data_IF_099000202850
#
_entry.id   IF_099000202850
#
_cell.length_a   1.000
_cell.length_b   1.000
_cell.length_c   1.000
_cell.angle_alpha   90.00
_cell.angle_beta   90.00
_cell.angle_gamma   90.00
#
_symmetry.space_group_name_H-M   'P 1'
#
loop_
_entity.id
_entity.type
_entity.pdbx_description
1 polymer ?
#
# COMPACT_ATOMS: atom_id res chain seq x y z
N UNK A 1 13.36 25.06 13.66
CA UNK A 1 13.63 23.77 13.29
C UNK A 1 12.40 22.38 14.54
N UNK A 2 12.97 23.25 16.11
CA UNK A 2 12.11 21.98 16.83
C UNK A 2 10.46 22.01 16.28
N UNK A 3 9.68 22.85 16.00
CA UNK A 3 8.47 23.52 15.86
C UNK A 3 8.23 22.24 14.58
N UNK A 4 8.79 22.29 13.50
CA UNK A 4 8.59 21.83 12.09
C UNK A 4 8.80 20.13 12.65
N UNK A 5 9.62 20.00 13.59
CA UNK A 5 9.95 18.72 13.78
C UNK A 5 8.74 18.12 14.56
N UNK A 6 8.26 18.75 15.72
CA UNK A 6 7.23 18.52 16.69
C UNK A 6 5.87 18.63 15.67
N UNK A 7 5.21 19.32 14.73
CA UNK A 7 4.04 19.27 13.90
C UNK A 7 4.31 18.33 12.90
N UNK A 8 5.27 17.58 12.28
CA UNK A 8 5.62 16.61 11.57
C UNK A 8 5.20 15.34 12.33
N UNK A 9 6.10 14.99 13.59
CA UNK A 9 5.55 14.14 14.38
C UNK A 9 4.42 14.05 14.77
N UNK A 10 3.14 14.97 15.22
CA UNK A 10 2.16 15.05 15.41
C UNK A 10 0.97 14.53 14.19
N UNK A 11 1.42 15.00 13.28
CA UNK A 11 0.62 15.23 11.86
C UNK A 11 1.51 13.37 11.67
N UNK A 12 2.44 12.77 11.35
CA UNK A 12 2.39 11.82 11.10
C UNK A 12 1.87 10.46 12.18
N UNK A 13 2.05 10.89 13.24
CA UNK A 13 0.98 9.89 14.15
C UNK A 13 -0.63 9.91 14.04
N UNK A 14 -1.25 10.80 13.74
CA UNK A 14 -2.52 11.45 13.21
C UNK A 14 -2.40 10.48 12.00
N UNK A 15 -1.87 10.36 10.67
CA UNK A 15 -2.00 9.41 9.48
C UNK A 15 -1.75 8.62 9.75
N UNK A 16 -1.26 7.69 10.70
CA UNK A 16 -0.71 6.13 10.87
C UNK A 16 -1.95 5.74 11.73
N UNK A 17 -2.61 6.68 12.46
CA UNK A 17 -3.42 6.18 13.29
C UNK A 17 -4.84 5.92 12.30
N UNK A 18 -5.28 7.23 11.00
CA UNK A 18 -6.52 7.06 10.34
C UNK A 18 -5.83 5.94 9.54
N UNK A 19 -4.22 5.45 8.78
CA UNK A 19 -4.14 4.40 7.99
C UNK A 19 -4.53 2.79 8.71
N UNK A 20 -4.51 2.85 9.46
CA UNK A 20 -4.69 1.47 10.49
C UNK A 20 -6.16 1.37 10.56
N UNK A 21 -6.72 2.44 11.15
CA UNK A 21 -8.28 2.23 11.77
C UNK A 21 -9.07 1.43 10.60
N UNK A 22 -8.82 2.60 9.62
CA UNK A 22 -9.92 2.44 7.94
C UNK A 22 -8.70 0.76 7.53
N UNK A 23 -7.35 0.44 7.29
CA UNK A 23 -7.04 -1.40 6.99
C UNK A 23 -8.05 -2.13 7.91
N UNK A 24 -7.94 -1.88 9.57
CA UNK A 24 -9.03 -2.67 9.92
C UNK A 24 -10.65 -2.74 9.93
N UNK A 25 -11.11 -1.64 9.78
CA UNK A 25 -12.45 -0.97 8.97
C UNK A 25 -12.66 -2.10 8.11
N UNK A 26 -12.00 -1.66 6.74
CA UNK A 26 -12.02 -2.78 5.64
C UNK A 26 -12.21 -3.93 5.73
N UNK A 27 -11.19 -4.57 6.35
CA UNK A 27 -10.93 -5.97 6.22
C UNK A 27 -12.17 -6.67 7.73
N UNK A 28 -12.71 -5.85 8.21
CA UNK A 28 -14.18 -5.96 9.00
C UNK A 28 -15.30 -6.29 8.24
N UNK A 29 -15.17 -5.53 7.18
CA UNK A 29 -16.47 -5.11 5.94
C UNK A 29 -16.24 -6.90 5.49
N UNK A 30 -15.43 -6.55 4.32
CA UNK A 30 -14.99 -7.62 3.43
C UNK A 30 -14.92 -9.30 4.65
N UNK A 31 -14.61 -9.65 5.68
CA UNK A 31 -15.11 -10.59 6.69
C UNK A 31 -16.42 -10.55 6.64
N UNK A 32 -16.93 -9.81 6.97
CA UNK A 32 -18.92 -9.83 7.16
C UNK A 32 -19.29 -10.37 5.35
N UNK A 33 -18.56 -9.88 4.31
CA UNK A 33 -19.54 -10.06 3.35
C UNK A 33 -19.22 -11.37 3.25
N UNK A 34 -17.98 -12.54 3.08
CA UNK A 34 -17.96 -13.90 3.13
C UNK A 34 -17.83 -14.48 4.22
N UNK A 35 -19.61 -14.58 4.01
CA UNK A 35 -20.01 -15.87 5.29
C UNK A 35 -19.53 -17.04 5.15
N UNK A 36 -18.30 -17.87 4.42
CA UNK A 36 -17.90 -18.72 4.67
C UNK A 36 -16.21 -18.82 4.48
N UNK A 37 -16.03 -19.30 6.15
CA UNK A 37 -14.96 -20.25 6.06
C UNK A 37 -14.32 -19.98 7.58
N UNK A 38 -14.42 -20.97 8.64
CA UNK A 38 -13.59 -21.22 9.79
C UNK A 38 -12.19 -21.33 9.65
N UNK A 39 -11.76 -20.99 9.97
CA UNK A 39 -10.00 -21.22 10.12
C UNK A 39 -9.11 -21.28 9.52
N UNK A 40 -9.36 -20.29 7.70
CA UNK A 40 -8.56 -19.80 6.85
C UNK A 40 -8.78 -18.19 6.82
N UNK A 41 -9.28 -18.00 8.11
CA UNK A 41 -9.50 -16.25 8.17
C UNK A 41 -8.44 -15.24 8.69
N UNK A 42 -7.58 -16.03 9.90
CA UNK A 42 -6.84 -14.65 10.46
C UNK A 42 -5.60 -14.27 9.92
N UNK A 43 -4.55 -15.14 8.71
CA UNK A 43 -4.05 -14.94 7.44
C UNK A 43 -4.33 -14.17 6.67
N UNK A 44 -5.63 -14.36 6.08
CA UNK A 44 -6.53 -13.10 4.57
C UNK A 44 -6.81 -12.35 5.91
N UNK A 45 -7.47 -12.41 6.56
CA UNK A 45 -7.44 -10.66 7.33
C UNK A 45 -6.37 -9.92 7.19
N UNK A 46 -5.40 -10.34 7.76
CA UNK A 46 -4.19 -9.91 7.99
C UNK A 46 -3.88 -9.27 6.50
N UNK A 47 -3.41 -10.52 5.26
CA UNK A 47 -3.53 -10.07 4.12
C UNK A 47 -4.14 -8.67 3.32
N UNK A 48 -5.28 -8.68 4.04
CA UNK A 48 -6.62 -7.68 3.44
C UNK A 48 -5.67 -6.00 4.33
N UNK A 49 -5.99 -6.18 5.76
CA UNK A 49 -5.44 -5.29 6.43
C UNK A 49 -4.20 -4.42 5.78
N UNK A 50 -2.82 -5.28 5.65
CA UNK A 50 -1.55 -4.98 5.27
C UNK A 50 -2.01 -4.27 3.55
N UNK A 51 -2.85 -4.67 2.88
CA UNK A 51 -2.79 -4.70 1.51
C UNK A 51 -3.78 -2.79 1.15
N UNK A 52 -4.67 -2.64 2.52
CA UNK A 52 -5.30 -1.58 2.66
C UNK A 52 -4.84 -0.26 3.64
N UNK A 53 -3.90 -0.95 4.53
CA UNK A 53 -2.93 0.24 4.75
C UNK A 53 -1.94 0.37 4.13
N UNK A 54 -1.46 -0.01 3.35
CA UNK A 54 -0.63 0.14 2.27
C UNK A 54 -1.20 1.47 1.05
N UNK A 55 -2.44 0.86 0.32
CA UNK A 55 -2.94 1.74 -0.09
C UNK A 55 -3.00 2.86 0.36
N UNK A 56 -3.49 3.14 1.93
CA UNK A 56 -3.87 4.47 2.36
C UNK A 56 -2.36 5.13 2.85
N UNK A 57 -1.20 4.48 3.40
CA UNK A 57 -0.08 5.30 2.79
C UNK A 57 0.50 5.79 1.66
N UNK A 58 0.25 5.16 0.64
CA UNK A 58 0.44 5.47 -0.52
C UNK A 58 -0.93 6.75 -1.15
N UNK A 59 -1.60 6.28 -0.75
CA UNK A 59 -2.78 7.74 -0.80
C UNK A 59 -2.34 9.14 -0.37
N UNK A 60 -1.98 8.32 1.16
CA UNK A 60 -1.20 10.33 1.66
C UNK A 60 0.07 10.87 1.34
N UNK A 61 0.83 9.76 0.71
CA UNK A 61 2.10 10.10 0.25
C UNK A 61 1.63 10.93 -1.20
N UNK A 62 0.96 10.88 -1.94
CA UNK A 62 0.55 11.39 -2.80
C UNK A 62 -0.54 12.89 -2.61
N UNK A 63 -1.18 12.80 -1.85
CA UNK A 63 -2.42 13.76 -1.14
C UNK A 63 -1.16 14.69 -0.65
N UNK A 64 0.16 14.23 0.12
CA UNK A 64 0.60 15.48 0.65
C UNK A 64 1.75 15.82 -0.41
N UNK A 65 2.10 15.40 -1.74
CA UNK A 65 2.34 16.10 -2.64
C UNK A 65 2.13 17.65 -3.23
N UNK A 66 3.01 18.50 -3.53
CA UNK A 66 2.25 20.07 -3.39
C UNK A 66 2.23 19.83 -4.49
N UNK A 67 2.68 19.58 -5.81
CA UNK A 67 2.14 19.01 -7.19
C UNK A 67 0.57 19.29 -7.66
N UNK A 68 0.63 17.78 -6.73
CA UNK A 68 -0.46 17.45 -7.08
C UNK A 68 -1.71 18.19 -6.00
N UNK A 69 -1.54 18.83 -4.82
CA UNK A 69 -2.79 19.90 -4.36
C UNK A 69 -2.76 21.04 -5.32
N UNK A 70 -1.41 21.70 -5.72
CA UNK A 70 -1.50 22.84 -7.03
C UNK A 70 -2.52 22.59 -8.07
N UNK A 71 -2.03 21.48 -8.50
CA UNK A 71 -2.87 21.50 -9.81
C UNK A 71 -4.45 20.88 -9.38
N UNK A 72 -4.80 20.18 -8.17
CA UNK A 72 -6.22 19.84 -7.84
C UNK A 72 -6.43 21.58 -7.73
N UNK A 73 -6.29 22.17 -7.00
CA UNK A 73 -6.98 23.39 -5.96
C UNK A 73 -7.00 24.88 -6.86
N UNK A 74 -5.97 24.73 -8.29
CA UNK A 74 -5.66 25.81 -8.93
C UNK A 74 -6.39 26.27 -10.31
N UNK A 75 -6.28 24.43 -10.52
CA UNK A 75 -7.38 24.39 -12.10
C UNK A 75 -8.45 24.67 -12.09
N UNK A 76 -9.03 25.22 -13.21
CA UNK A 76 -10.78 25.92 -12.66
C UNK A 76 -11.36 25.23 -13.72
N UNK A 77 -10.95 24.23 -14.57
CA UNK A 77 -10.98 23.41 -16.00
C UNK A 77 -11.55 21.75 -14.99
N UNK A 78 -12.67 21.75 -14.54
CA UNK A 78 -13.10 20.29 -13.92
C UNK A 78 -13.20 19.27 -14.42
N UNK A 79 -13.40 18.81 -15.76
CA UNK A 79 -12.98 18.17 -16.66
C UNK A 79 -11.07 17.87 -16.54
N UNK A 80 -10.30 18.63 -16.44
CA UNK A 80 -9.17 18.59 -15.88
C UNK A 80 -8.87 17.50 -14.90
N UNK A 81 -9.06 18.39 -14.18
CA UNK A 81 -8.80 17.53 -12.43
C UNK A 81 -9.55 16.73 -11.93
N UNK A 82 -10.80 16.27 -12.79
CA UNK A 82 -11.04 15.08 -12.67
C UNK A 82 -10.11 13.87 -13.70
N UNK A 83 -9.67 14.03 -14.55
CA UNK A 83 -8.84 13.39 -15.49
C UNK A 83 -7.95 12.73 -14.88
N UNK A 84 -6.85 14.47 -14.51
CA UNK A 84 -6.05 13.67 -13.40
C UNK A 84 -6.34 13.00 -12.41
N UNK A 85 -7.32 13.43 -11.40
CA UNK A 85 -7.75 12.26 -10.34
C UNK A 85 -7.78 10.87 -10.66
N UNK A 86 -8.24 10.83 -11.55
CA UNK A 86 -8.83 9.59 -11.97
C UNK A 86 -7.81 8.89 -12.28
N UNK A 87 -6.59 9.26 -13.60
CA UNK A 87 -5.02 9.18 -13.07
C UNK A 87 -4.35 8.70 -12.30
N UNK A 88 -4.37 9.58 -11.11
CA UNK A 88 -3.99 9.22 -10.28
C UNK A 88 -4.55 8.58 -9.15
N UNK A 89 -5.63 8.13 -8.93
CA UNK A 89 -6.16 6.15 -8.61
C UNK A 89 -5.46 5.33 -9.32
N UNK A 90 -5.72 5.24 -10.76
CA UNK A 90 -5.13 4.43 -11.08
C UNK A 90 -3.45 3.75 -11.22
N UNK A 91 -3.06 5.02 -11.08
CA UNK A 91 -1.48 4.67 -10.71
C UNK A 91 -1.34 4.11 -9.35
N UNK A 92 -2.23 4.87 -8.34
CA UNK A 92 -2.31 4.12 -7.36
C UNK A 92 -2.66 2.79 -6.76
N UNK A 93 -3.48 2.41 -7.62
CA UNK A 93 -3.97 0.81 -7.82
C UNK A 93 -3.15 -0.13 -8.67
N UNK A 94 -2.15 0.67 -9.31
CA UNK A 94 -1.27 -0.01 -10.00
C UNK A 94 -0.18 -0.26 -9.24
N UNK A 95 0.30 0.51 -8.45
CA UNK A 95 1.48 0.76 -7.26
C UNK A 95 1.16 -0.47 -5.95
N UNK A 96 -0.03 -0.40 -5.47
CA UNK A 96 -0.42 -1.53 -5.02
C UNK A 96 -0.43 -2.74 -5.37
N UNK A 97 -0.82 -3.16 -6.84
CA UNK A 97 -0.64 -4.06 -7.06
C UNK A 97 0.30 -4.56 -7.85
N UNK A 98 1.71 -4.19 -8.38
CA UNK A 98 3.02 -4.14 -8.05
C UNK A 98 3.64 -4.78 -6.92
N UNK A 99 3.53 -3.83 -6.12
CA UNK A 99 3.87 -3.92 -4.69
C UNK A 99 3.36 -5.48 -4.42
N UNK A 100 2.13 -5.56 -4.50
CA UNK A 100 1.87 -7.20 -3.81
C UNK A 100 2.39 -8.38 -4.98
N UNK A 101 2.42 -8.35 -6.41
CA UNK A 101 3.14 -9.07 -6.91
C UNK A 101 4.93 -8.98 -6.50
N UNK A 102 5.20 -8.28 -6.24
CA UNK A 102 6.52 -7.98 -5.89
C UNK A 102 6.79 -9.19 -4.55
N UNK A 103 6.06 -8.51 -3.41
CA UNK A 103 5.87 -9.43 -2.61
C UNK A 103 5.50 -11.16 -2.52
N UNK A 104 4.88 -11.36 -3.26
CA UNK A 104 4.56 -13.32 -3.79
C UNK A 104 5.73 -13.56 -4.73
N UNK A 105 6.42 -12.54 -5.19
CA UNK A 105 7.67 -13.18 -6.25
C UNK A 105 9.05 -13.45 -4.89
N UNK A 106 9.26 -12.68 -4.12
CA UNK A 106 9.95 -12.70 -2.95
C UNK A 106 9.50 -13.41 -2.08
N UNK A 107 8.10 -14.09 -1.69
CA UNK A 107 7.57 -14.92 -0.86
C UNK A 107 8.25 -16.68 -1.88
N UNK A 108 7.79 -16.85 -3.10
CA UNK A 108 8.03 -18.03 -3.89
C UNK A 108 9.39 -18.23 -3.97
N UNK A 109 10.78 -17.44 -4.59
CA UNK A 109 12.18 -17.64 -4.58
C UNK A 109 12.41 -17.91 -2.95
N UNK A 110 11.89 -17.88 -1.85
CA UNK A 110 12.16 -18.81 -0.73
C UNK A 110 11.41 -19.90 -0.47
N UNK A 111 10.37 -20.57 -0.99
CA UNK A 111 9.93 -21.64 -1.25
C UNK A 111 10.50 -22.46 -2.20
N UNK A 112 11.14 -21.95 -3.21
CA UNK A 112 11.53 -22.66 -4.77
C UNK A 112 13.03 -22.87 -4.47
N UNK A 113 13.51 -22.35 -3.77
CA UNK A 113 14.98 -22.75 -2.77
C UNK A 113 14.71 -23.96 -2.39
N UNK A 114 13.56 -24.47 -1.89
CA UNK A 114 13.28 -25.70 -1.15
C UNK A 114 12.80 -26.70 -2.42
N UNK A 115 12.01 -26.33 -3.65
CA UNK A 115 11.60 -27.26 -4.22
C UNK A 115 11.79 -26.92 -5.72
N UNK A 116 12.88 -27.86 -6.05
CA UNK A 116 13.28 -28.35 -7.70
C UNK A 116 12.50 -27.65 -8.72
N UNK A 117 13.40 -26.84 -9.91
CA UNK A 117 13.04 -26.43 -10.95
C UNK A 117 11.21 -26.02 -11.08
N UNK A 118 11.17 -24.84 -10.60
CA UNK A 118 9.69 -23.75 -11.43
C UNK A 118 10.33 -23.13 -12.42
N UNK A 119 9.50 -22.85 -13.08
CA UNK A 119 10.01 -22.11 -14.28
C UNK A 119 9.96 -20.91 -14.59
N UNK A 120 11.07 -20.60 -15.19
CA UNK A 120 11.60 -19.00 -15.03
C UNK A 120 10.78 -18.30 -14.82
N UNK A 121 9.81 -18.06 -15.89
CA UNK A 121 8.94 -17.47 -16.76
C UNK A 121 7.96 -16.78 -15.16
N UNK A 122 7.19 -17.94 -14.68
CA UNK A 122 6.00 -17.85 -13.55
C UNK A 122 6.96 -16.83 -12.30
N UNK A 123 7.93 -16.55 -12.50
CA UNK A 123 8.65 -15.56 -11.36
C UNK A 123 8.86 -14.32 -11.67
N UNK A 124 8.28 -14.15 -12.75
CA UNK A 124 8.65 -12.19 -13.38
C UNK A 124 7.11 -11.77 -12.86
N UNK A 125 7.70 -10.69 -12.87
CA UNK A 125 6.50 -9.82 -11.67
C UNK A 125 5.22 -9.58 -12.77
N UNK A 126 5.43 -9.32 -13.90
CA UNK A 126 4.19 -9.38 -15.06
C UNK A 126 3.39 -10.64 -14.91
N UNK A 127 4.13 -11.51 -15.01
CA UNK A 127 3.25 -12.91 -14.71
C UNK A 127 2.54 -13.05 -13.50
N UNK A 128 3.29 -12.76 -12.44
CA UNK A 128 2.59 -12.51 -11.13
C UNK A 128 1.18 -11.94 -11.23
N UNK A 129 1.06 -10.79 -11.57
CA UNK A 129 0.15 -9.41 -11.88
C UNK A 129 -0.86 -9.67 -13.14
N UNK A 130 -0.61 -10.23 -14.31
CA UNK A 130 -1.54 -11.04 -14.84
C UNK A 130 -2.21 -12.19 -14.24
N UNK A 131 -1.56 -13.23 -13.80
CA UNK A 131 -1.74 -14.21 -13.21
C UNK A 131 -2.21 -14.32 -11.61
N UNK A 132 -2.26 -13.14 -10.56
CA UNK A 132 -2.62 -12.92 -9.50
C UNK A 132 -3.11 -13.78 -8.49
N UNK A 133 -4.40 -14.29 -9.41
CA UNK A 133 -5.49 -15.33 -8.76
C UNK A 133 -4.77 -16.43 -8.60
N UNK A 134 -3.73 -17.01 -9.19
CA UNK A 134 -3.21 -18.50 -9.03
C UNK A 134 -2.01 -18.11 -8.02
N UNK A 135 -1.72 -16.88 -7.24
CA UNK A 135 -1.09 -17.22 -6.72
C UNK A 135 -1.13 -16.84 -4.69
N UNK A 136 -3.10 -16.53 -4.54
CA UNK A 136 -3.37 -15.84 -4.10
C UNK A 136 -2.94 -16.79 -2.11
N UNK A 137 -3.05 -18.19 -2.66
CA UNK A 137 -2.44 -19.18 -1.77
C UNK A 137 -1.35 -18.43 -1.14
N UNK A 138 -0.54 -17.82 -1.53
CA UNK A 138 1.11 -17.72 -0.86
C UNK A 138 0.73 -16.11 -0.20
N UNK A 139 -0.50 -15.57 -0.67
CA UNK A 139 -0.57 -13.98 -0.18
C UNK A 139 -1.71 -14.60 1.49
N UNK A 140 -1.78 -15.61 1.48
CA UNK A 140 -2.02 -16.31 2.67
C UNK A 140 -1.31 -16.83 3.68
N UNK A 141 0.31 -16.68 3.37
CA UNK A 141 0.85 -17.46 4.21
C UNK A 141 2.06 -16.34 5.11
N UNK A 142 2.71 -16.93 5.86
CA UNK A 142 2.83 -15.98 6.97
C UNK A 142 4.30 -15.44 6.54
N UNK A 143 5.33 -15.81 5.51
CA UNK A 143 6.68 -15.64 4.97
C UNK A 143 5.96 -13.85 3.87
N UNK A 144 4.84 -14.38 3.18
CA UNK A 144 4.22 -12.77 2.07
C UNK A 144 4.26 -11.95 3.55
N UNK A 145 2.97 -12.42 5.01
CA UNK A 145 2.58 -11.60 5.87
C UNK A 145 4.29 -10.95 6.20
N UNK A 146 4.88 -11.39 7.11
CA UNK A 146 5.83 -10.91 7.05
C UNK A 146 7.09 -9.58 6.76
N UNK A 147 7.02 -9.89 4.80
CA UNK A 147 7.77 -9.43 3.98
C UNK A 147 6.75 -8.20 3.42
N UNK A 148 5.78 -8.12 3.53
CA UNK A 148 4.39 -7.48 3.75
C UNK A 148 4.41 -5.93 4.76
N UNK A 149 4.56 -7.01 5.90
CA UNK A 149 4.92 -5.93 6.89
C UNK A 149 6.05 -4.88 6.79
N UNK A 150 7.15 -5.59 6.41
CA UNK A 150 8.58 -4.91 6.15
C UNK A 150 8.29 -3.58 5.04
N UNK A 151 7.38 -4.32 4.13
CA UNK A 151 7.57 -2.96 2.67
C UNK A 151 6.49 -1.96 3.54
N UNK A 152 5.44 -2.16 4.38
CA UNK A 152 4.15 -1.26 4.88
C UNK A 152 5.34 -0.71 5.79
N UNK A 153 6.14 -0.78 6.67
CA UNK A 153 6.98 0.31 7.23
C UNK A 153 7.83 1.06 6.53
N UNK A 154 8.67 0.12 5.62
CA UNK A 154 9.25 1.46 4.64
C UNK A 154 8.66 2.31 4.23
N UNK A 155 7.27 2.44 3.66
CA UNK A 155 6.78 2.84 2.79
C UNK A 155 5.95 4.37 4.09
N UNK A 156 5.64 4.21 5.19
CA UNK A 156 5.30 4.45 6.34
C UNK A 156 6.78 5.35 6.48
N UNK A 157 7.75 4.88 6.76
CA UNK A 157 8.85 6.17 7.04
C UNK A 157 8.82 6.56 5.99
N UNK A 158 9.23 6.24 4.34
CA UNK A 158 9.17 7.45 3.44
C UNK A 158 7.61 8.61 3.51
N UNK A 159 6.92 7.95 3.77
CA UNK A 159 6.03 9.31 4.19
C UNK A 159 5.81 9.81 5.23
N UNK A 160 6.67 9.61 6.51
CA UNK A 160 7.24 10.38 7.67
C UNK A 160 8.56 11.13 6.84
N UNK A 161 9.70 11.47 6.04
CA UNK A 161 10.65 11.46 5.45
C UNK A 161 9.86 12.98 4.52
N UNK A 162 8.92 12.53 3.52
CA UNK A 162 8.07 13.25 2.70
C UNK A 162 7.44 14.42 3.38
N UNK A 163 6.80 14.15 4.57
CA UNK A 163 5.83 15.13 5.53
C UNK A 163 6.98 16.00 6.08
N UNK A 164 8.29 15.30 6.37
CA UNK A 164 9.16 16.41 7.36
C UNK A 164 9.41 17.55 6.09
N UNK A 165 10.15 17.45 4.88
CA UNK A 165 10.32 18.18 3.76
C UNK A 165 9.08 19.14 3.76
N UNK A 166 7.83 18.09 3.60
CA UNK A 166 6.67 19.38 2.73
C UNK A 166 6.52 20.64 4.38
N UNK A 167 6.67 20.13 5.26
CA UNK A 167 5.97 20.99 6.27
C UNK A 167 7.51 21.71 6.63
N UNK A 168 8.46 21.34 6.53
CA UNK A 168 9.74 22.31 6.10
C UNK A 168 9.76 23.57 5.11
N UNK A 169 9.21 22.82 4.03
CA UNK A 169 9.56 23.60 2.57
C UNK A 169 7.98 24.93 2.93
N UNK A 170 6.73 24.43 3.81
CA UNK A 170 6.28 25.91 4.19
C UNK A 170 6.41 26.42 5.28
N UNK A 171 7.40 26.89 5.82
CA UNK A 171 7.56 27.21 7.12
C UNK A 171 8.96 28.08 6.99
N UNK A 172 9.49 27.92 5.31
CA UNK A 172 10.48 28.80 5.44
C UNK A 172 10.40 29.36 3.76
#
# INVERSE_FOLDING_TARGET
MLKVISLTVLIYFILEIICHVFAVYVAKIIERSNQKSSQGNVLHKKFIQQTFYRLMLLFSIFAMNHLYAELVFFEKNQNLVYAWSACVIVILLFLVWWLNAYIIRSAMLHQVQKQAVVESYKEKISYIMLHFKEYLAICNTEDYLKKSAKLNYFLSFIAFILLFFDIKILYF
#
